data_IF_570846399941
#
_entry.id   IF_570846399941
#
_cell.length_a   1.000
_cell.length_b   1.000
_cell.length_c   1.000
_cell.angle_alpha   90.00
_cell.angle_beta   90.00
_cell.angle_gamma   90.00
#
_symmetry.space_group_name_H-M   'P 1'
#
loop_
_entity.id
_entity.type
_entity.pdbx_description
1 polymer ?
#
# COMPACT_ATOMS: atom_id res chain seq x y z
N UNK A 1 -29.52 17.39 -7.89
CA UNK A 1 -29.57 16.56 -8.57
C UNK A 1 -29.64 16.72 -10.19
N UNK A 2 -28.47 18.03 -10.50
CA UNK A 2 -28.86 18.09 -11.88
C UNK A 2 -28.39 17.23 -12.71
N UNK A 3 -29.71 16.72 -13.81
CA UNK A 3 -29.34 16.00 -14.74
C UNK A 3 -28.40 16.62 -15.74
N UNK A 4 -26.63 15.99 -15.92
CA UNK A 4 -26.03 16.04 -16.76
C UNK A 4 -26.96 15.73 -18.26
N UNK A 5 -27.71 16.86 -18.81
CA UNK A 5 -28.23 16.71 -20.52
C UNK A 5 -26.89 16.62 -20.97
N UNK A 6 -26.50 15.40 -21.60
CA UNK A 6 -25.27 15.16 -22.17
C UNK A 6 -25.72 15.60 -23.79
N UNK A 7 -25.53 16.53 -24.47
CA UNK A 7 -25.95 16.45 -26.18
C UNK A 7 -25.45 15.55 -26.87
N UNK A 8 -26.15 15.56 -27.98
CA UNK A 8 -26.65 14.72 -28.76
C UNK A 8 -25.57 14.89 -30.17
N UNK A 9 -24.31 14.79 -29.47
CA UNK A 9 -22.98 15.21 -30.18
C UNK A 9 -22.45 14.03 -31.08
N UNK A 10 -22.57 12.82 -30.86
CA UNK A 10 -22.26 11.12 -31.24
C UNK A 10 -22.80 11.17 -32.47
N UNK A 11 -23.10 11.38 -33.49
CA UNK A 11 -23.62 11.17 -34.52
C UNK A 11 -22.74 11.58 -36.18
N UNK A 12 -22.51 13.03 -35.95
CA UNK A 12 -21.81 13.41 -37.06
C UNK A 12 -20.40 12.96 -36.97
N UNK A 13 -19.81 12.73 -36.11
CA UNK A 13 -18.10 12.36 -35.86
C UNK A 13 -17.74 10.98 -37.10
N UNK A 14 -18.83 10.24 -37.42
CA UNK A 14 -18.34 9.23 -37.56
C UNK A 14 -18.00 9.69 -39.26
N UNK A 15 -19.59 9.98 -39.50
CA UNK A 15 -19.84 10.29 -41.36
C UNK A 15 -18.52 11.56 -42.38
N UNK A 16 -17.94 11.99 -41.31
CA UNK A 16 -17.07 12.98 -41.83
C UNK A 16 -15.69 12.83 -41.72
N UNK A 17 -15.71 11.23 -40.77
CA UNK A 17 -14.43 10.86 -40.35
C UNK A 17 -13.74 9.97 -41.58
N UNK A 18 -12.58 9.55 -41.86
CA UNK A 18 -11.30 8.80 -42.85
C UNK A 18 -12.25 7.48 -42.72
N UNK A 19 -12.04 6.81 -41.74
CA UNK A 19 -12.95 5.49 -41.32
C UNK A 19 -14.09 5.27 -41.49
N UNK A 20 -15.18 6.21 -41.62
CA UNK A 20 -16.64 6.07 -41.96
C UNK A 20 -17.09 5.81 -43.28
N UNK A 21 -15.62 6.01 -44.25
CA UNK A 21 -15.78 5.88 -45.76
C UNK A 21 -15.00 4.79 -45.90
N UNK A 22 -14.19 3.90 -45.32
CA UNK A 22 -13.74 2.76 -45.65
C UNK A 22 -14.58 1.49 -46.19
N UNK A 23 -14.32 1.31 -47.03
CA UNK A 23 -15.13 -0.28 -47.42
C UNK A 23 -15.01 -1.50 -46.22
N UNK A 24 -16.54 -2.34 -45.87
CA UNK A 24 -16.37 -2.84 -44.51
C UNK A 24 -14.79 -3.98 -44.91
N UNK A 25 -14.62 -4.19 -46.30
CA UNK A 25 -13.41 -5.39 -46.65
C UNK A 25 -11.80 -5.12 -45.81
N UNK A 26 -11.72 -3.42 -45.63
CA UNK A 26 -10.50 -2.90 -45.26
C UNK A 26 -10.68 -2.77 -43.68
N UNK A 27 -11.47 -2.55 -43.19
CA UNK A 27 -11.87 -2.06 -41.87
C UNK A 27 -11.75 -3.58 -41.21
N UNK A 28 -12.06 -5.14 -41.82
CA UNK A 28 -11.79 -6.24 -41.04
C UNK A 28 -10.44 -6.47 -41.71
N UNK A 29 -9.84 -6.23 -42.41
CA UNK A 29 -7.93 -6.46 -42.78
C UNK A 29 -7.38 -5.76 -41.74
N UNK A 30 -7.61 -4.23 -41.00
CA UNK A 30 -7.19 -3.31 -39.97
C UNK A 30 -7.19 -4.53 -39.16
N UNK A 31 -8.97 -4.92 -38.67
CA UNK A 31 -9.28 -5.48 -36.93
C UNK A 31 -8.24 -7.02 -36.94
N UNK A 32 -7.95 -7.28 -38.08
CA UNK A 32 -7.33 -9.06 -38.17
C UNK A 32 -5.82 -8.65 -38.28
N UNK A 33 -5.51 -7.27 -38.11
CA UNK A 33 -3.82 -6.91 -37.85
C UNK A 33 -3.73 -6.10 -36.57
N UNK A 34 -4.85 -6.36 -35.75
CA UNK A 34 -4.90 -5.78 -34.61
C UNK A 34 -4.74 -7.02 -33.27
N UNK A 35 -3.89 -7.07 -32.33
CA UNK A 35 -4.37 -7.99 -31.19
C UNK A 35 -5.73 -7.96 -30.28
N UNK A 36 -5.92 -9.08 -30.41
CA UNK A 36 -7.56 -9.54 -30.30
C UNK A 36 -8.63 -8.47 -29.25
N UNK A 37 -7.73 -7.82 -28.31
CA UNK A 37 -8.21 -7.44 -27.14
C UNK A 37 -8.22 -5.21 -27.69
N UNK A 38 -7.43 -4.94 -28.92
CA UNK A 38 -7.20 -3.79 -29.72
C UNK A 38 -8.29 -4.03 -30.30
N UNK A 39 -8.43 -5.26 -31.17
CA UNK A 39 -9.79 -5.39 -32.25
C UNK A 39 -10.92 -5.42 -31.60
N UNK A 40 -11.11 -5.29 -30.44
CA UNK A 40 -12.51 -5.48 -29.83
C UNK A 40 -12.61 -4.31 -29.40
N UNK A 41 -11.89 -3.90 -28.73
CA UNK A 41 -11.72 -1.76 -28.16
C UNK A 41 -12.32 -1.06 -29.58
N UNK A 42 -11.21 -1.20 -30.70
CA UNK A 42 -11.67 -0.68 -32.19
C UNK A 42 -13.34 -0.98 -32.81
N UNK A 43 -13.52 -2.16 -32.17
CA UNK A 43 -14.87 -2.30 -32.70
C UNK A 43 -16.28 -1.69 -31.60
N UNK A 44 -15.66 -1.30 -30.63
CA UNK A 44 -16.33 -0.59 -29.28
C UNK A 44 -16.05 1.20 -29.52
N UNK A 45 -15.60 1.74 -30.42
CA UNK A 45 -15.28 2.73 -30.59
C UNK A 45 -16.84 3.79 -31.42
N UNK A 46 -17.60 2.71 -32.48
CA UNK A 46 -18.46 3.23 -32.75
C UNK A 46 -19.44 2.31 -33.74
N UNK A 47 -20.63 2.02 -33.39
CA UNK A 47 -22.19 1.55 -33.98
C UNK A 47 -21.85 1.07 -35.19
N UNK A 48 -20.90 1.32 -36.45
CA UNK A 48 -20.64 1.00 -37.39
C UNK A 48 -19.90 -0.09 -37.44
N UNK A 49 -18.40 0.11 -36.90
CA UNK A 49 -17.11 -0.59 -36.52
C UNK A 49 -17.86 -1.71 -35.67
N UNK A 50 -18.84 -1.63 -34.61
CA UNK A 50 -19.29 -2.56 -33.77
C UNK A 50 -19.71 -3.66 -34.66
N UNK A 51 -21.08 -3.30 -35.74
CA UNK A 51 -21.76 -4.04 -36.89
C UNK A 51 -20.61 -4.66 -37.80
N UNK A 52 -19.82 -3.84 -38.05
CA UNK A 52 -19.08 -4.51 -39.41
C UNK A 52 -17.57 -5.72 -38.38
N UNK A 53 -17.12 -4.97 -37.55
CA UNK A 53 -16.57 -6.58 -36.96
C UNK A 53 -17.13 -7.16 -35.59
N UNK A 54 -18.01 -7.16 -35.08
CA UNK A 54 -18.56 -8.05 -34.29
C UNK A 54 -19.16 -8.85 -34.59
N UNK A 55 -19.29 -9.41 -35.77
CA UNK A 55 -19.85 -10.31 -36.37
C UNK A 55 -19.30 -11.71 -36.83
N UNK A 56 -17.41 -10.89 -37.62
CA UNK A 56 -16.45 -11.67 -37.86
C UNK A 56 -15.57 -12.00 -36.31
N UNK A 57 -14.71 -11.07 -36.12
CA UNK A 57 -14.07 -10.95 -34.85
C UNK A 57 -14.63 -11.68 -33.68
N UNK A 58 -15.88 -11.91 -33.34
CA UNK A 58 -16.28 -13.03 -32.15
C UNK A 58 -16.66 -14.04 -32.51
N UNK A 59 -16.63 -14.49 -33.27
CA UNK A 59 -16.90 -15.81 -34.08
C UNK A 59 -15.36 -16.56 -34.02
N UNK A 60 -14.69 -15.31 -35.13
CA UNK A 60 -13.15 -15.85 -35.03
C UNK A 60 -11.81 -15.70 -34.01
N UNK A 61 -12.52 -15.84 -33.09
CA UNK A 61 -11.31 -15.32 -31.67
C UNK A 61 -11.06 -17.07 -31.56
N UNK A 62 -10.42 -17.43 -32.48
CA UNK A 62 -9.51 -18.93 -31.92
C UNK A 62 -8.51 -18.76 -30.78
N UNK A 63 -7.81 -17.88 -30.46
CA UNK A 63 -7.53 -17.13 -28.75
C UNK A 63 -8.17 -16.89 -27.77
N UNK A 64 -8.51 -17.54 -26.65
CA UNK A 64 -8.92 -16.76 -25.44
C UNK A 64 -8.30 -15.55 -25.29
N UNK A 65 -9.35 -14.06 -25.14
CA UNK A 65 -8.91 -12.88 -25.05
C UNK A 65 -8.44 -12.97 -23.28
N UNK A 66 -6.86 -12.03 -23.51
CA UNK A 66 -6.86 -11.90 -22.06
C UNK A 66 -7.68 -10.78 -21.76
N UNK A 67 -8.51 -10.97 -21.19
CA UNK A 67 -9.77 -9.78 -20.39
C UNK A 67 -8.97 -9.15 -19.44
N UNK A 68 -7.78 -9.59 -18.96
CA UNK A 68 -7.34 -8.63 -18.06
C UNK A 68 -6.06 -7.42 -18.72
N UNK A 69 -5.73 -7.58 -20.20
CA UNK A 69 -4.74 -6.88 -21.46
C UNK A 69 -6.40 -5.60 -21.71
N UNK A 70 -7.39 -6.22 -22.42
CA UNK A 70 -8.74 -5.71 -22.75
C UNK A 70 -9.19 -4.62 -21.70
N UNK A 71 -9.13 -5.11 -20.54
CA UNK A 71 -9.80 -3.92 -19.36
C UNK A 71 -8.74 -3.20 -18.94
N UNK A 72 -6.62 -3.08 -18.99
CA UNK A 72 -5.96 -2.30 -18.66
C UNK A 72 -6.00 -1.34 -20.17
N UNK A 73 -6.37 -1.65 -21.61
CA UNK A 73 -6.57 -0.75 -22.21
C UNK A 73 -7.50 -0.18 -22.48
N UNK A 74 -8.92 -0.15 -21.90
CA UNK A 74 -9.99 0.46 -22.22
C UNK A 74 -10.08 1.14 -20.66
N UNK A 75 -9.18 0.40 -19.76
CA UNK A 75 -9.04 1.87 -18.55
C UNK A 75 -8.29 3.17 -18.98
N UNK A 76 -7.29 2.66 -19.74
CA UNK A 76 -6.71 4.43 -20.32
C UNK A 76 -7.86 5.36 -20.49
N UNK A 77 -8.60 4.95 -21.32
CA UNK A 77 -10.00 5.98 -21.92
C UNK A 77 -10.57 6.50 -20.66
N UNK A 78 -10.46 5.40 -19.26
CA UNK A 78 -11.63 6.34 -18.27
C UNK A 78 -10.66 6.64 -16.73
N UNK A 79 -10.26 7.71 -16.75
CA UNK A 79 -9.34 8.22 -16.36
C UNK A 79 -10.01 7.68 -14.54
N UNK A 80 -11.21 8.00 -14.08
CA UNK A 80 -11.67 7.12 -12.97
C UNK A 80 -11.64 5.99 -12.66
N UNK A 81 -11.34 5.10 -13.38
CA UNK A 81 -11.56 3.55 -13.70
C UNK A 81 -9.99 2.95 -13.43
N UNK A 82 -9.66 2.16 -12.77
CA UNK A 82 -8.46 1.52 -12.68
C UNK A 82 -9.36 -0.72 -13.59
N UNK A 83 -8.48 -1.40 -13.95
CA UNK A 83 -8.27 -2.55 -14.47
C UNK A 83 -7.53 -3.32 -13.44
N UNK A 84 -8.76 -4.14 -12.52
CA UNK A 84 -7.80 -5.22 -11.84
C UNK A 84 -7.75 -6.65 -12.26
N UNK A 85 -6.62 -6.79 -11.99
CA UNK A 85 -5.48 -8.42 -12.58
C UNK A 85 -6.36 -9.20 -11.98
N UNK A 86 -6.69 -9.28 -10.64
CA UNK A 86 -7.39 -10.12 -10.16
C UNK A 86 -8.55 -10.92 -10.23
N UNK A 87 -9.50 -9.50 -9.63
CA UNK A 87 -11.13 -10.06 -9.98
C UNK A 87 -11.29 -9.28 -11.94
N UNK A 88 -10.52 -9.26 -12.57
CA UNK A 88 -10.53 -9.22 -13.96
C UNK A 88 -11.95 -7.90 -14.33
N UNK A 89 -12.00 -6.71 -13.24
CA UNK A 89 -13.26 -6.25 -13.53
C UNK A 89 -12.73 -4.79 -13.64
N UNK A 90 -13.59 -3.45 -14.07
CA UNK A 90 -13.00 -2.48 -13.80
C UNK A 90 -13.42 -2.03 -12.38
N UNK A 91 -12.98 -1.22 -11.53
CA UNK A 91 -13.06 -0.42 -10.25
C UNK A 91 -13.58 0.58 -10.73
N UNK A 92 -14.37 1.76 -10.42
CA UNK A 92 -14.49 3.10 -10.37
C UNK A 92 -13.92 3.71 -9.02
N UNK A 93 -12.89 4.59 -9.02
CA UNK A 93 -12.47 5.43 -7.98
C UNK A 93 -13.10 5.90 -7.06
N UNK A 94 -14.15 6.30 -7.35
CA UNK A 94 -15.50 6.29 -6.01
C UNK A 94 -15.39 5.68 -5.40
N UNK A 95 -15.30 4.21 -5.70
CA UNK A 95 -15.64 2.61 -5.43
C UNK A 95 -14.15 2.66 -4.30
N UNK A 96 -13.36 3.54 -4.02
CA UNK A 96 -12.25 3.36 -3.26
C UNK A 96 -11.80 1.97 -2.15
N UNK A 97 -13.36 2.96 -1.10
CA UNK A 97 -13.60 2.95 -0.22
C UNK A 97 -13.80 1.14 0.79
N UNK A 98 -14.22 1.01 -0.35
CA UNK A 98 -14.58 -0.60 -0.78
C UNK A 98 -13.58 -1.65 -0.40
N UNK A 99 -12.27 -1.45 -0.75
CA UNK A 99 -11.14 -1.77 -1.07
C UNK A 99 -9.93 -1.93 0.26
N UNK A 100 -10.27 -1.13 1.31
CA UNK A 100 -9.86 -0.80 2.77
C UNK A 100 -9.82 -2.34 3.41
N UNK A 101 -8.81 -3.40 3.81
CA UNK A 101 -8.99 -4.09 4.51
C UNK A 101 -10.27 -4.01 5.95
N UNK A 102 -9.96 -3.19 6.72
CA UNK A 102 -11.04 -2.89 7.50
C UNK A 102 -12.48 -3.03 7.21
N UNK A 103 -13.10 -2.24 5.60
CA UNK A 103 -14.29 -2.30 5.77
C UNK A 103 -14.37 -3.38 4.92
N UNK A 104 -13.89 -5.10 4.80
CA UNK A 104 -14.18 -6.07 4.43
C UNK A 104 -15.55 -6.54 5.10
N UNK A 105 -15.53 -6.59 6.46
CA UNK A 105 -16.72 -6.91 7.14
C UNK A 105 -18.17 -5.83 7.04
N UNK A 106 -17.72 -4.87 6.67
CA UNK A 106 -19.25 -4.49 6.44
C UNK A 106 -20.21 -4.94 5.91
N UNK A 107 -20.97 -5.99 6.15
CA UNK A 107 -22.12 -6.09 4.85
C UNK A 107 -22.29 -5.90 3.34
N UNK A 108 -21.13 -6.80 3.18
CA UNK A 108 -21.37 -6.65 1.32
C UNK A 108 -21.31 -8.34 1.19
N UNK A 109 -22.62 -8.33 0.59
CA UNK A 109 -23.01 -9.29 0.26
C UNK A 109 -22.40 -10.49 -0.84
N UNK A 110 -21.31 -9.78 -1.52
CA UNK A 110 -19.89 -10.39 -2.47
C UNK A 110 -19.20 -9.76 -2.07
N UNK A 111 -18.19 -11.14 -1.64
CA UNK A 111 -16.37 -11.13 -1.29
C UNK A 111 -16.20 -10.56 -2.44
N UNK A 112 -14.80 -9.52 -2.46
CA UNK A 112 -14.28 -9.47 -3.59
C UNK A 112 -12.84 -10.27 -4.35
N UNK A 113 -13.35 -10.56 -5.13
CA UNK A 113 -11.92 -11.82 -5.63
C UNK A 113 -10.17 -11.07 -5.07
N UNK A 114 -10.37 -9.48 -5.57
CA UNK A 114 -9.42 -8.79 -5.54
C UNK A 114 -8.90 -8.48 -3.90
N UNK A 115 -9.76 -9.07 -3.05
CA UNK A 115 -9.28 -8.59 -1.43
C UNK A 115 -8.82 -10.20 -1.51
N UNK A 116 -8.71 -10.94 -1.64
CA UNK A 116 -8.07 -12.24 -1.47
C UNK A 116 -6.37 -12.32 -2.24
N UNK A 117 -6.12 -11.14 -2.80
CA UNK A 117 -5.12 -11.14 -3.69
C UNK A 117 -3.66 -11.64 -2.90
N UNK A 118 -2.86 -12.28 -3.30
CA UNK A 118 -1.82 -12.62 -2.55
C UNK A 118 -0.82 -11.06 -2.14
N UNK A 119 -0.91 -10.03 -3.21
CA UNK A 119 -0.31 -8.44 -2.76
C UNK A 119 -1.45 -8.08 -2.05
N UNK A 120 -2.65 -7.83 -1.92
CA UNK A 120 -3.21 -7.15 -0.80
C UNK A 120 -2.20 -7.74 0.75
N UNK A 121 -2.06 -9.31 1.18
CA UNK A 121 -1.81 -9.84 2.53
C UNK A 121 -0.62 -9.55 2.19
N UNK A 122 0.41 -9.78 1.39
CA UNK A 122 2.08 -8.78 1.59
C UNK A 122 2.05 -7.74 1.89
N UNK A 123 1.19 -6.84 1.32
CA UNK A 123 0.56 -5.24 1.51
C UNK A 123 0.83 -4.95 3.20
N UNK A 124 -0.43 -5.52 3.35
CA UNK A 124 -0.62 -5.71 4.49
C UNK A 124 0.07 -6.25 5.95
N UNK A 125 1.24 -6.72 5.39
CA UNK A 125 2.13 -7.37 6.16
C UNK A 125 3.39 -6.10 6.36
N UNK A 126 3.83 -6.06 4.96
CA UNK A 126 4.94 -5.58 5.07
C UNK A 126 4.68 -3.58 4.62
N UNK A 127 3.43 -3.41 4.63
CA UNK A 127 3.35 -1.63 4.60
C UNK A 127 2.35 -1.09 5.72
N UNK A 128 1.19 -2.03 5.66
CA UNK A 128 0.67 -1.61 7.22
C UNK A 128 -0.96 -2.78 6.81
N UNK A 129 -1.41 -3.13 7.87
CA UNK A 129 -2.62 -3.98 7.43
C UNK A 129 -3.76 -3.33 6.83
N UNK A 130 -4.06 -2.02 6.93
CA UNK A 130 -4.81 -1.39 5.84
C UNK A 130 -4.69 -0.58 4.74
N UNK A 131 -3.63 -0.88 4.26
CA UNK A 131 -2.76 -0.86 2.85
C UNK A 131 -3.73 -1.54 1.75
N UNK A 132 -4.22 -1.05 0.79
CA UNK A 132 -4.55 -1.34 -0.47
C UNK A 132 -4.15 -0.98 -2.00
N UNK A 133 -3.75 -2.00 -2.25
CA UNK A 133 -2.67 -2.29 -3.52
C UNK A 133 -3.80 -1.47 -4.46
N UNK A 134 -4.76 -1.90 -4.31
CA UNK A 134 -6.03 -1.43 -5.62
C UNK A 134 -5.92 0.20 -5.39
N UNK A 135 -6.40 0.76 -3.93
CA UNK A 135 -6.20 2.09 -4.12
C UNK A 135 -5.56 2.45 -3.84
N UNK A 136 -3.74 1.86 -3.66
CA UNK A 136 -2.83 2.69 -4.20
C UNK A 136 -2.59 2.90 -6.22
N UNK A 137 -3.10 1.91 -6.67
CA UNK A 137 -3.29 2.18 -8.40
C UNK A 137 -4.30 3.30 -8.46
N UNK A 138 -5.40 3.49 -7.96
CA UNK A 138 -6.29 4.43 -7.88
C UNK A 138 -5.86 5.83 -7.59
N UNK A 139 -4.95 5.73 -6.57
CA UNK A 139 -4.42 7.04 -6.31
C UNK A 139 -3.46 7.36 -7.44
N UNK A 140 -2.53 6.50 -7.58
CA UNK A 140 -1.73 6.88 -8.56
C UNK A 140 -1.70 7.32 -10.00
N UNK A 141 -3.40 6.34 -10.33
CA UNK A 141 -3.26 6.74 -11.68
C UNK A 141 -4.20 7.95 -11.92
N UNK A 142 -4.98 8.78 -10.52
CA UNK A 142 -5.91 10.27 -10.21
C UNK A 142 -4.38 11.05 -10.36
N UNK A 143 -3.84 10.82 -9.50
CA UNK A 143 -2.41 11.93 -9.31
C UNK A 143 -1.66 12.12 -11.31
N UNK A 144 -1.65 10.74 -12.10
CA UNK A 144 -1.09 11.13 -13.57
C UNK A 144 -2.55 11.97 -14.17
N UNK A 145 -3.46 11.97 -14.19
CA UNK A 145 -3.95 12.65 -14.87
C UNK A 145 -5.26 13.60 -14.29
N UNK A 146 -3.71 14.61 -12.78
CA UNK A 146 -4.71 15.68 -12.71
C UNK A 146 -6.25 15.68 -11.76
N UNK A 147 -6.43 14.69 -11.37
CA UNK A 147 -7.40 14.33 -10.55
C UNK A 147 -7.35 14.46 -9.11
N UNK A 148 -8.64 14.71 -8.27
CA UNK A 148 -8.47 15.27 -7.22
C UNK A 148 -8.23 13.47 -6.48
N UNK A 149 -7.36 13.74 -5.80
CA UNK A 149 -6.91 12.09 -5.25
C UNK A 149 -6.61 12.16 -3.54
N UNK A 150 -7.27 13.27 -2.66
CA UNK A 150 -6.51 13.67 -1.20
C UNK A 150 -7.73 12.57 -0.49
N UNK A 151 -8.80 12.06 -0.64
CA UNK A 151 -9.42 11.14 -0.47
C UNK A 151 -9.06 9.92 -0.31
N UNK A 152 -8.40 9.50 -1.43
CA UNK A 152 -7.71 8.43 -1.71
C UNK A 152 -6.61 8.17 -1.02
N UNK A 153 -5.18 9.23 -0.47
CA UNK A 153 -4.43 9.37 0.19
C UNK A 153 -4.82 9.04 1.85
N UNK A 154 -6.12 9.39 2.31
CA UNK A 154 -6.81 9.34 3.33
C UNK A 154 -6.72 7.80 3.79
N UNK A 155 -7.25 7.40 2.85
CA UNK A 155 -7.46 5.63 2.86
C UNK A 155 -6.32 5.05 2.79
N UNK A 156 -5.32 5.01 2.42
CA UNK A 156 -3.83 4.78 2.07
C UNK A 156 -3.49 5.25 3.38
N UNK A 157 -3.73 5.98 4.31
CA UNK A 157 -3.46 6.46 5.42
C UNK A 157 -4.24 5.67 6.51
N UNK A 158 -3.24 5.26 7.66
CA UNK A 158 -3.76 4.42 8.69
C UNK A 158 -3.65 5.79 10.16
N UNK A 159 -4.87 5.74 10.94
CA UNK A 159 -5.21 6.35 11.83
C UNK A 159 -4.07 5.80 12.95
N UNK A 160 -3.90 6.53 14.16
CA UNK A 160 -2.81 6.03 15.03
C UNK A 160 -4.20 4.78 15.64
N UNK A 161 -3.55 3.40 15.94
CA UNK A 161 -4.22 2.28 16.67
C UNK A 161 -3.21 2.15 17.26
N UNK A 162 -3.63 2.23 18.94
CA UNK A 162 -3.00 1.53 19.79
C UNK A 162 -3.55 0.08 20.86
N UNK A 163 -2.56 -0.51 21.19
CA UNK A 163 -2.71 -1.77 21.89
C UNK A 163 -1.34 -1.93 22.93
N UNK A 164 -2.37 -2.96 23.51
CA UNK A 164 -1.12 -3.39 24.84
C UNK A 164 -0.58 -4.54 24.29
N UNK A 165 0.71 -5.12 24.73
CA UNK A 165 1.09 -6.76 24.77
C UNK A 165 1.69 -6.45 26.41
N UNK A 166 1.07 -7.75 26.80
CA UNK A 166 1.39 -8.68 28.10
C UNK A 166 2.37 -9.91 28.48
N UNK A 167 2.75 -10.31 29.01
CA UNK A 167 3.36 -11.70 28.91
C UNK A 167 4.07 -11.83 30.16
N UNK A 168 4.38 -12.78 30.93
CA UNK A 168 4.63 -13.36 31.67
C UNK A 168 5.07 -11.84 32.94
N UNK A 169 4.09 -11.38 33.53
CA UNK A 169 4.43 -10.07 33.89
C UNK A 169 4.85 -8.89 33.45
N UNK A 170 5.31 -9.02 32.98
CA UNK A 170 6.16 -7.67 31.30
C UNK A 170 5.21 -7.42 30.46
N UNK A 171 5.08 -6.21 30.34
CA UNK A 171 3.79 -5.58 29.05
C UNK A 171 4.59 -3.92 28.99
N UNK A 172 4.18 -4.06 27.25
CA UNK A 172 4.51 -2.74 26.36
C UNK A 172 3.15 -2.41 26.29
N UNK A 173 2.91 -0.68 25.69
CA UNK A 173 1.99 -0.25 24.97
C UNK A 173 2.82 0.25 23.48
N UNK A 174 1.73 -0.45 22.19
CA UNK A 174 2.70 0.09 21.00
C UNK A 174 1.03 1.38 20.62
N UNK A 175 1.61 2.09 19.55
CA UNK A 175 0.77 3.11 19.08
C UNK A 175 1.36 3.25 17.61
N UNK A 176 0.76 2.20 16.53
CA UNK A 176 0.98 2.76 14.91
C UNK A 176 -0.14 3.58 13.88
N UNK A 177 0.95 4.55 13.24
CA UNK A 177 0.26 5.53 12.55
C UNK A 177 0.73 5.16 10.81
N UNK A 178 0.29 5.23 10.08
CA UNK A 178 0.44 5.73 8.55
C UNK A 178 0.18 7.35 7.82
N UNK A 179 1.55 7.28 7.19
CA UNK A 179 0.87 8.75 6.70
C UNK A 179 1.02 8.93 4.71
N UNK A 180 0.18 8.39 4.30
CA UNK A 180 0.51 8.45 1.91
C UNK A 180 0.71 10.01 1.93
N UNK A 181 1.49 10.16 1.39
CA UNK A 181 1.91 11.11 0.02
C UNK A 181 2.34 11.13 -1.44
N UNK A 182 2.12 11.75 -1.91
CA UNK A 182 2.77 11.42 -3.26
C UNK A 182 3.95 13.11 -3.59
N UNK A 183 5.04 12.52 -3.82
CA UNK A 183 6.35 12.91 -4.20
C UNK A 183 6.76 13.20 -5.41
N UNK A 184 6.84 14.38 -5.96
CA UNK A 184 7.60 14.02 -7.56
C UNK A 184 6.56 13.12 -8.55
N UNK A 185 5.79 12.42 -8.44
CA UNK A 185 4.82 11.55 -8.88
C UNK A 185 5.60 10.06 -8.12
N UNK A 186 5.92 10.19 -6.87
CA UNK A 186 5.75 8.51 -6.73
C UNK A 186 5.31 8.85 -5.01
N UNK A 187 4.81 7.75 -5.05
CA UNK A 187 3.88 7.74 -3.26
C UNK A 187 5.03 7.17 -2.55
N UNK A 188 4.72 8.19 -1.50
CA UNK A 188 5.58 7.79 -0.13
C UNK A 188 4.63 7.60 0.92
N UNK A 189 4.83 6.32 1.65
CA UNK A 189 4.41 6.03 2.97
C UNK A 189 5.58 6.51 4.18
N UNK A 190 4.82 7.17 5.27
CA UNK A 190 5.78 7.17 6.27
C UNK A 190 4.48 6.41 7.32
N UNK A 191 5.60 5.39 8.16
CA UNK A 191 4.91 4.80 9.19
C UNK A 191 5.61 4.97 10.28
N UNK A 192 5.19 5.51 11.76
CA UNK A 192 5.10 5.70 13.02
C UNK A 192 4.91 4.84 13.90
N UNK A 193 5.48 4.23 14.38
CA UNK A 193 5.48 3.42 15.88
C UNK A 193 5.85 3.44 16.61
N UNK A 194 5.36 3.62 17.92
CA UNK A 194 5.67 3.93 19.10
C UNK A 194 5.82 3.18 20.22
N UNK A 195 7.09 2.05 20.78
CA UNK A 195 6.34 0.77 21.85
C UNK A 195 6.92 1.97 23.17
N UNK A 196 6.13 1.61 23.67
CA UNK A 196 5.97 2.66 25.40
C UNK A 196 6.63 1.50 26.00
N UNK A 197 7.27 1.70 27.30
CA UNK A 197 7.78 0.61 28.39
C UNK A 197 7.82 1.13 29.46
N UNK A 198 6.73 1.04 30.34
CA UNK A 198 6.48 1.40 31.70
C UNK A 198 7.66 1.07 32.69
N UNK A 199 8.12 1.70 33.41
CA UNK A 199 9.03 1.62 34.10
C UNK A 199 9.59 0.19 35.04
N UNK A 200 8.15 0.48 35.76
CA UNK A 200 7.95 -0.85 36.58
C UNK A 200 7.89 -2.56 35.93
N UNK A 201 7.68 -2.61 34.70
CA UNK A 201 8.19 -3.86 34.09
C UNK A 201 9.03 -5.04 33.75
N UNK A 202 10.48 -3.80 33.69
CA UNK A 202 11.81 -4.41 33.52
C UNK A 202 11.70 -4.25 31.62
N UNK A 203 12.92 -4.40 31.02
CA UNK A 203 12.86 -4.31 29.35
C UNK A 203 12.14 -5.60 29.65
N UNK A 204 10.67 -5.47 28.46
CA UNK A 204 10.56 -6.73 27.99
C UNK A 204 11.58 -7.23 27.10
N UNK A 205 11.59 -8.83 27.02
CA UNK A 205 12.21 -9.43 25.46
C UNK A 205 11.83 -9.26 24.69
N UNK A 206 12.35 -8.56 24.03
CA UNK A 206 12.35 -7.47 22.82
C UNK A 206 11.52 -8.94 21.50
N UNK A 207 11.99 -9.86 21.04
CA UNK A 207 12.00 -11.09 19.95
C UNK A 207 10.84 -11.56 20.09
N UNK A 208 10.02 -11.31 20.83
CA UNK A 208 8.50 -11.76 21.53
C UNK A 208 7.30 -10.58 20.47
N UNK A 209 7.93 -9.38 20.75
CA UNK A 209 7.35 -8.38 19.96
C UNK A 209 7.30 -8.45 18.49
N UNK A 210 6.34 -9.29 18.26
CA UNK A 210 5.71 -9.17 16.52
C UNK A 210 6.59 -8.24 15.64
N UNK A 211 6.67 -7.90 14.59
CA UNK A 211 7.20 -7.30 13.94
C UNK A 211 6.64 -6.65 12.89
N UNK A 212 6.06 -5.31 13.45
CA UNK A 212 4.66 -4.36 12.21
C UNK A 212 6.09 -3.80 11.22
N UNK A 213 6.85 -3.17 11.46
CA UNK A 213 7.43 -2.10 11.28
C UNK A 213 8.47 -2.71 10.19
N UNK A 214 9.54 -3.71 9.91
CA UNK A 214 10.19 -3.51 8.83
C UNK A 214 9.87 -4.11 7.57
N UNK A 215 10.57 -3.26 6.62
CA UNK A 215 10.68 -4.28 5.17
C UNK A 215 10.83 -5.27 5.22
N UNK A 216 10.09 -6.18 4.26
CA UNK A 216 10.57 -7.93 3.80
C UNK A 216 11.65 -7.97 4.07
N UNK A 217 12.75 -6.81 3.04
CA UNK A 217 14.25 -7.29 3.63
C UNK A 217 15.12 -7.37 4.71
N UNK A 218 14.21 -6.33 5.96
CA UNK A 218 14.93 -6.35 7.38
C UNK A 218 14.28 -7.22 8.14
N UNK A 219 15.06 -7.87 9.04
CA UNK A 219 14.69 -8.52 10.08
C UNK A 219 15.80 -7.53 11.33
N UNK A 220 15.17 -5.78 11.42
CA UNK A 220 16.42 -5.19 12.24
C UNK A 220 16.60 -5.18 13.56
N UNK A 221 15.25 -5.03 14.19
CA UNK A 221 15.77 -4.72 15.70
C UNK A 221 16.26 -6.04 16.18
N UNK A 222 15.64 -7.34 16.35
CA UNK A 222 16.60 -8.39 16.89
C UNK A 222 17.67 -8.62 16.82
N UNK A 223 18.15 -8.96 15.19
CA UNK A 223 19.69 -9.30 14.98
C UNK A 223 20.89 -8.73 15.27
N UNK A 224 20.27 -7.09 15.27
CA UNK A 224 20.99 -6.33 16.09
C UNK A 224 21.76 -6.36 17.21
N UNK A 225 20.94 -6.26 18.46
CA UNK A 225 20.69 -6.60 19.49
C UNK A 225 21.84 -7.90 19.79
N UNK A 226 21.22 -8.99 19.30
CA UNK A 226 21.95 -10.42 19.32
C UNK A 226 23.21 -10.49 19.10
N UNK A 227 23.83 -9.49 17.83
CA UNK A 227 25.51 -9.58 17.68
C UNK A 227 26.14 -8.50 18.48
N UNK A 228 25.26 -8.14 18.99
CA UNK A 228 26.39 -6.93 20.03
C UNK A 228 26.64 -7.42 21.18
N UNK A 229 26.30 -8.11 21.73
CA UNK A 229 26.17 -9.11 23.30
C UNK A 229 26.23 -8.34 24.26
N UNK A 230 26.08 -6.77 24.46
CA UNK A 230 25.56 -6.30 25.64
C UNK A 230 24.53 -5.79 25.84
N UNK A 231 24.75 -5.74 27.41
CA UNK A 231 23.04 -5.93 28.61
C UNK A 231 22.50 -4.08 27.32
N UNK A 232 20.87 -4.71 27.22
CA UNK A 232 19.87 -3.84 26.75
C UNK A 232 20.53 -2.46 26.83
N UNK A 233 20.72 -2.14 28.00
CA UNK A 233 21.24 -0.64 28.47
C UNK A 233 22.44 0.20 27.37
N UNK A 234 23.08 -0.81 26.66
CA UNK A 234 24.11 -0.43 25.41
C UNK A 234 23.49 -0.13 24.22
N UNK A 235 22.53 -0.40 23.80
CA UNK A 235 21.33 -0.38 23.24
C UNK A 235 21.01 1.32 22.79
N UNK A 236 20.88 2.18 24.06
CA UNK A 236 20.39 3.37 23.91
C UNK A 236 21.52 4.43 24.61
N UNK A 237 23.04 3.99 24.26
CA UNK A 237 24.51 4.90 24.87
C UNK A 237 24.68 5.04 23.10
N UNK A 238 24.77 4.27 22.37
CA UNK A 238 25.52 4.65 20.76
C UNK A 238 24.29 5.81 20.10
N UNK A 239 25.20 6.66 19.30
CA UNK A 239 23.83 7.96 18.59
C UNK A 239 23.29 6.89 17.22
N UNK A 240 22.27 6.48 17.99
CA UNK A 240 20.65 5.91 17.04
C UNK A 240 19.71 7.02 16.34
N UNK A 241 20.83 7.94 16.55
CA UNK A 241 19.91 9.45 15.61
C UNK A 241 20.15 9.05 14.09
N UNK A 242 21.34 8.58 13.49
CA UNK A 242 21.65 8.19 11.83
C UNK A 242 20.31 7.17 11.11
N UNK A 243 20.24 8.20 10.19
CA UNK A 243 19.19 7.40 9.36
C UNK A 243 20.26 6.57 8.54
N UNK A 244 18.94 5.03 8.58
CA UNK A 244 19.22 4.16 8.31
C UNK A 244 18.20 3.62 7.30
N UNK A 245 18.82 3.02 6.07
CA UNK A 245 18.12 2.42 4.67
C UNK A 245 18.64 0.65 4.62
N UNK A 246 17.32 0.51 3.83
CA UNK A 246 17.52 -0.98 3.41
C UNK A 246 18.41 -1.13 2.20
N UNK A 247 18.73 -2.06 2.06
CA UNK A 247 20.34 -2.15 0.41
C UNK A 247 19.22 -3.20 -0.13
N UNK A 248 18.04 -2.99 -0.22
CA UNK A 248 17.32 -3.95 -1.37
C UNK A 248 15.68 -3.51 -1.59
N UNK A 249 15.57 -2.14 -0.99
CA UNK A 249 14.19 -1.41 -1.50
C UNK A 249 14.40 -0.17 -1.25
N UNK A 250 13.87 0.95 -1.70
CA UNK A 250 14.10 2.36 -1.38
C UNK A 250 12.95 2.70 -0.02
N UNK A 251 13.57 2.52 1.33
CA UNK A 251 13.13 2.41 2.48
C UNK A 251 14.27 3.23 3.32
N UNK A 252 13.84 3.96 4.02
CA UNK A 252 14.40 4.49 5.33
C UNK A 252 13.96 4.36 6.46
N UNK A 253 14.42 4.51 7.79
CA UNK A 253 13.53 4.72 8.65
C UNK A 253 14.89 4.69 9.69
N UNK A 254 14.51 5.49 10.93
CA UNK A 254 14.95 5.72 12.07
C UNK A 254 14.43 5.47 13.11
N UNK A 255 15.28 5.34 14.18
CA UNK A 255 14.88 5.01 16.02
C UNK A 255 15.33 6.34 16.35
N UNK A 256 14.43 6.46 17.71
CA UNK A 256 14.34 7.65 18.10
C UNK A 256 13.92 7.06 19.80
N UNK A 257 14.93 7.40 20.93
CA UNK A 257 14.13 6.69 22.29
C UNK A 257 13.94 7.91 23.09
N UNK A 258 13.09 8.30 24.24
CA UNK A 258 12.54 9.61 24.90
C UNK A 258 12.45 8.75 26.12
N UNK A 259 12.99 9.08 27.14
CA UNK A 259 12.70 8.72 28.26
C UNK A 259 11.76 9.57 29.50
N UNK A 260 11.09 8.92 29.48
CA UNK A 260 9.59 9.80 29.92
C UNK A 260 9.92 9.61 31.82
N UNK A 261 10.63 10.64 32.17
CA UNK A 261 11.16 10.78 33.46
C UNK A 261 10.26 9.55 34.87
N UNK A 262 8.88 9.31 35.04
CA UNK A 262 8.52 9.03 35.45
C UNK A 262 7.24 7.80 35.04
N UNK A 263 7.30 7.75 33.97
CA UNK A 263 6.32 6.42 33.53
C UNK A 263 7.11 5.98 32.58
N UNK A 264 8.11 5.42 32.25
CA UNK A 264 8.82 4.90 30.83
C UNK A 264 9.76 4.92 30.28
N UNK A 265 10.25 4.46 29.20
CA UNK A 265 10.25 4.96 28.37
C UNK A 265 10.33 4.84 26.67
N UNK A 266 9.66 5.58 25.77
CA UNK A 266 9.31 5.94 24.61
C UNK A 266 10.03 5.43 23.71
N UNK A 267 10.01 4.28 22.64
CA UNK A 267 10.74 4.26 21.45
C UNK A 267 10.16 4.30 20.35
N UNK A 268 10.47 5.19 19.40
CA UNK A 268 9.81 5.89 18.77
C UNK A 268 11.06 4.90 17.43
N UNK A 269 9.88 4.41 16.12
CA UNK A 269 10.67 3.71 15.25
C UNK A 269 9.94 4.42 13.87
N UNK A 270 10.25 4.97 13.54
CA UNK A 270 9.97 5.99 11.90
C UNK A 270 10.34 5.38 10.57
N UNK A 271 9.63 4.97 9.56
CA UNK A 271 10.05 4.29 8.18
C UNK A 271 9.34 4.98 7.32
N UNK A 272 10.06 5.33 6.27
CA UNK A 272 9.35 6.18 4.83
C UNK A 272 10.17 4.86 3.96
N UNK A 273 8.87 4.86 3.08
CA UNK A 273 8.72 3.42 1.73
C UNK A 273 8.42 4.36 0.67
N UNK A 274 8.86 4.32 -0.19
CA UNK A 274 8.95 4.70 -1.58
C UNK A 274 8.13 3.50 -2.56
N UNK A 275 7.35 3.55 -2.55
CA UNK A 275 6.45 2.45 -3.00
C UNK A 275 6.46 3.08 -4.78
N UNK A 276 6.93 4.15 -5.60
CA UNK A 276 7.04 4.41 -6.96
C UNK A 276 6.37 4.64 -7.23
N UNK A 277 5.78 5.06 -9.09
CA UNK A 277 5.03 5.55 -9.62
C UNK A 277 3.35 5.26 -9.34
N UNK A 278 3.05 3.59 -9.38
CA UNK A 278 2.33 2.77 -9.80
C UNK A 278 1.84 2.92 -11.12
N UNK A 279 2.62 2.18 -11.76
CA UNK A 279 2.64 2.42 -13.24
C UNK A 279 1.87 0.94 -13.78
N UNK A 280 1.73 -0.07 -12.63
CA UNK A 280 1.31 -1.21 -12.51
C UNK A 280 1.94 -2.46 -11.40
N UNK A 281 1.43 -3.42 -12.10
CA UNK A 281 1.85 -4.51 -10.69
C UNK A 281 3.31 -4.79 -10.72
N UNK A 282 3.69 -4.73 -12.33
CA UNK A 282 5.35 -5.28 -12.74
C UNK A 282 6.54 -3.85 -12.15
N UNK A 283 5.87 -2.87 -11.50
CA UNK A 283 6.62 -1.94 -11.10
C UNK A 283 7.90 -2.27 -10.01
N UNK A 284 9.18 -2.46 -10.74
CA UNK A 284 9.61 -3.15 -9.62
C UNK A 284 10.11 -2.45 -8.67
N UNK A 285 9.97 -0.99 -8.24
CA UNK A 285 10.07 -0.63 -6.88
C UNK A 285 8.88 -0.66 -6.15
N UNK A 286 7.65 -0.99 -6.49
CA UNK A 286 6.76 -1.52 -5.88
C UNK A 286 6.87 -2.92 -5.27
N UNK A 287 7.31 -3.80 -6.19
CA UNK A 287 7.81 -5.36 -6.20
C UNK A 287 8.57 -5.88 -4.47
N UNK A 288 9.64 -4.97 -5.42
CA UNK A 288 10.90 -5.67 -4.13
C UNK A 288 10.19 -4.94 -2.68
N UNK A 289 9.28 -4.40 -2.50
CA UNK A 289 8.68 -4.05 -0.77
C UNK A 289 8.00 -5.54 -0.78
N UNK A 290 7.83 -6.29 -1.17
CA UNK A 290 6.84 -7.53 -0.82
C UNK A 290 7.45 -8.70 -1.38
N UNK A 291 8.89 -8.73 -2.11
CA UNK A 291 9.74 -9.58 -2.41
C UNK A 291 10.63 -9.58 -0.90
N UNK A 292 10.52 -10.93 -0.38
CA UNK A 292 11.17 -10.85 0.59
C UNK A 292 12.70 -11.24 0.47
N UNK A 293 13.42 -12.33 0.96
CA UNK A 293 14.74 -12.58 0.54
C UNK A 293 15.20 -13.24 -0.75
N UNK A 294 14.10 -13.36 -1.97
CA UNK A 294 14.27 -13.63 -3.49
C UNK A 294 14.88 -12.92 -4.52
N UNK A 295 15.19 -11.53 -4.00
CA UNK A 295 15.67 -10.99 -4.92
C UNK A 295 17.08 -10.12 -5.06
N UNK A 296 18.19 -10.23 -4.13
CA UNK A 296 19.15 -10.24 -3.78
C UNK A 296 20.26 -9.48 -5.18
N UNK A 297 19.74 -10.25 -6.34
CA UNK A 297 21.02 -10.38 -7.14
C UNK A 297 20.66 -9.09 -7.91
N UNK A 298 19.74 -7.97 -7.91
CA UNK A 298 19.78 -7.32 -8.95
C UNK A 298 20.07 -5.74 -8.11
N UNK A 299 21.35 -5.55 -8.31
CA UNK A 299 21.76 -3.97 -7.81
C UNK A 299 20.29 -2.99 -7.85
N UNK A 300 20.27 -2.58 -6.90
CA UNK A 300 19.09 -0.84 -7.05
C UNK A 300 19.94 0.18 -7.10
N UNK A 301 19.35 1.61 -7.72
CA UNK A 301 19.80 2.49 -7.70
C UNK A 301 20.03 3.06 -5.74
N UNK A 302 21.55 3.01 -5.90
CA UNK A 302 21.85 4.03 -4.48
C UNK A 302 21.06 4.69 -4.60
N UNK A 303 20.04 5.50 -3.13
CA UNK A 303 19.67 6.18 -2.18
C UNK A 303 20.41 6.97 -1.30
N UNK A 304 20.08 8.24 -1.23
CA UNK A 304 21.34 8.73 -0.25
C UNK A 304 20.69 9.32 0.77
N UNK A 305 21.08 8.28 1.66
CA UNK A 305 20.54 8.83 3.09
C UNK A 305 19.87 9.59 3.34
N UNK A 306 18.68 9.63 4.06
CA UNK A 306 17.63 10.79 4.10
C UNK A 306 17.16 11.38 2.75
N UNK A 307 17.31 11.07 1.68
CA UNK A 307 16.77 11.58 0.88
C UNK A 307 15.16 11.09 0.51
N UNK A 308 14.32 10.13 1.16
CA UNK A 308 13.07 9.70 1.49
C UNK A 308 12.84 10.33 2.48
N UNK A 309 12.64 10.93 3.26
CA UNK A 309 12.65 11.45 4.38
C UNK A 309 12.33 13.01 4.61
N UNK A 310 13.15 13.56 3.31
CA UNK A 310 13.33 14.63 3.30
C UNK A 310 12.53 15.19 2.42
N UNK A 311 12.49 13.96 0.98
CA UNK A 311 10.91 14.55 -0.17
C UNK A 311 10.00 14.17 0.70
N UNK A 312 9.56 13.43 1.65
CA UNK A 312 8.70 13.49 2.59
C UNK A 312 7.85 14.57 3.12
N UNK A 313 9.38 14.96 4.49
CA UNK A 313 8.86 15.70 5.40
C UNK A 313 8.86 17.40 4.84
N UNK A 314 9.63 17.62 3.58
CA UNK A 314 9.82 18.73 3.11
C UNK A 314 11.48 19.39 4.03
N UNK A 315 11.79 18.55 4.55
CA UNK A 315 12.70 18.84 5.77
C UNK A 315 14.12 18.24 5.87
N UNK A 316 15.14 19.28 6.30
CA UNK A 316 16.49 17.95 6.34
C UNK A 316 15.88 17.06 7.43
N UNK A 317 16.77 15.62 6.99
CA UNK A 317 16.62 15.00 8.09
C UNK A 317 17.01 14.67 9.29
N UNK A 318 17.88 16.07 10.04
CA UNK A 318 18.70 16.15 11.06
C UNK A 318 17.76 16.85 12.18
N UNK A 319 16.73 17.49 10.92
CA UNK A 319 15.73 18.24 11.68
C UNK A 319 14.60 17.67 12.02
N UNK A 320 14.28 16.45 11.59
CA UNK A 320 13.12 15.08 11.59
C UNK A 320 13.03 15.22 13.58
N UNK A 321 11.77 14.90 14.05
CA UNK A 321 11.73 14.93 15.48
C UNK A 321 10.45 14.00 15.66
N UNK A 322 10.47 12.60 15.42
CA UNK A 322 9.24 12.34 15.58
C UNK A 322 8.50 12.22 16.96
N UNK A 323 9.08 12.68 17.87
CA UNK A 323 8.12 12.70 19.10
C UNK A 323 7.72 14.37 18.84
N UNK A 324 7.76 14.82 17.91
CA UNK A 324 7.06 16.39 17.59
C UNK A 324 5.35 15.83 17.14
N UNK A 325 5.76 14.85 16.15
CA UNK A 325 4.17 14.51 16.05
C UNK A 325 3.30 13.10 16.76
N UNK A 326 3.97 13.26 17.82
CA UNK A 326 3.44 12.57 18.97
C UNK A 326 2.38 13.72 19.97
N UNK A 327 1.34 13.64 19.10
CA UNK A 327 0.40 14.49 19.35
C UNK A 327 -0.40 14.42 21.10
N UNK A 328 -0.39 15.25 21.96
CA UNK A 328 -1.07 15.44 23.55
C UNK A 328 -2.23 14.49 23.70
N UNK A 329 -2.83 14.39 22.59
CA UNK A 329 -4.00 13.10 22.94
C UNK A 329 -3.55 12.16 22.91
N UNK A 330 -2.70 11.66 21.88
CA UNK A 330 -1.80 10.48 21.30
C UNK A 330 -1.38 10.19 22.75
N UNK A 331 -0.12 10.66 23.24
CA UNK A 331 0.50 10.49 24.29
C UNK A 331 -0.27 10.26 25.27
N UNK A 332 -1.34 10.79 25.37
CA UNK A 332 -2.35 10.59 26.85
C UNK A 332 -3.41 9.48 26.88
N UNK A 333 -3.40 8.68 25.64
CA UNK A 333 -3.51 7.20 25.17
C UNK A 333 -2.83 6.25 25.50
N UNK A 334 -1.36 6.34 25.16
CA UNK A 334 -0.19 5.40 25.04
C UNK A 334 0.28 6.02 26.85
N UNK A 335 0.04 6.42 27.42
CA UNK A 335 0.46 7.27 28.83
C UNK A 335 -1.09 6.02 30.02
N UNK A 336 -1.64 6.45 29.80
CA UNK A 336 -2.84 5.37 30.36
C UNK A 336 -2.81 4.29 29.86
N UNK A 337 -2.72 4.07 28.25
CA UNK A 337 -2.81 2.22 29.08
C UNK A 337 -1.31 1.88 29.29
N UNK A 338 -0.33 2.24 29.19
CA UNK A 338 0.79 2.17 30.06
C UNK A 338 0.84 2.18 31.97
N UNK A 339 -0.32 2.96 32.40
CA UNK A 339 -0.24 2.98 33.54
C UNK A 339 -1.44 1.84 33.81
N UNK A 340 -2.20 1.31 33.26
CA UNK A 340 -3.39 0.35 33.44
C UNK A 340 -2.31 -0.54 33.00
N UNK A 341 -1.20 -0.71 32.37
CA UNK A 341 -0.42 -2.55 32.41
C UNK A 341 0.45 -2.18 33.48
N UNK A 342 1.14 -1.66 34.07
CA UNK A 342 1.78 -1.22 35.62
C UNK A 342 1.12 -1.24 36.94
N UNK A 343 -0.32 -1.02 36.76
CA UNK A 343 -1.17 -1.68 37.82
C UNK A 343 -1.24 -3.03 37.90
N UNK A 344 -1.55 -3.74 36.79
CA UNK A 344 -1.94 -5.12 36.96
C UNK A 344 -3.55 -4.78 36.36
N UNK A 345 -4.28 -4.00 36.52
CA UNK A 345 -5.82 -4.05 36.30
C UNK A 345 -6.57 -4.30 34.56
N UNK A 346 -5.35 -4.51 34.15
CA UNK A 346 -5.81 -5.44 32.62
C UNK A 346 -6.36 -6.56 33.05
N UNK A 347 -7.33 -6.26 32.78
CA UNK A 347 -8.40 -7.66 32.81
C UNK A 347 -8.24 -8.11 31.38
N UNK A 348 -7.93 -9.07 30.67
CA UNK A 348 -7.46 -9.82 29.68
C UNK A 348 -8.49 -9.38 28.54
N UNK A 349 -8.53 -7.92 28.17
CA UNK A 349 -8.95 -7.85 26.96
C UNK A 349 -8.16 -8.38 25.92
N UNK A 350 -8.94 -9.74 25.51
CA UNK A 350 -8.41 -10.94 24.02
C UNK A 350 -8.52 -9.85 23.36
N UNK A 351 -7.23 -9.23 22.63
CA UNK A 351 -7.32 -8.98 21.42
C UNK A 351 -8.24 -8.73 20.69
N UNK A 352 -9.09 -8.04 20.54
CA UNK A 352 -10.45 -7.89 19.79
C UNK A 352 -10.07 -6.84 18.62
N UNK A 353 -9.29 -6.22 18.65
CA UNK A 353 -8.41 -6.10 17.01
C UNK A 353 -7.91 -8.03 16.27
N UNK A 354 -8.61 -8.43 15.76
CA UNK A 354 -8.39 -9.71 14.87
C UNK A 354 -7.17 -9.03 13.92
N UNK A 355 -5.72 -9.29 14.38
CA UNK A 355 -5.04 -9.10 13.63
C UNK A 355 -4.78 -10.69 13.27
N UNK A 356 -5.61 -11.59 12.03
CA UNK A 356 -5.63 -12.51 11.75
C UNK A 356 -4.34 -12.92 12.23
N UNK A 357 -4.61 -14.24 12.06
CA UNK A 357 -3.12 -14.94 12.74
C UNK A 357 -2.37 -14.92 11.26
N UNK A 358 -1.09 -14.09 11.04
CA UNK A 358 -0.77 -14.25 9.51
C UNK A 358 -0.51 -15.79 9.19
N UNK A 359 -1.13 -15.82 8.08
CA UNK A 359 -1.55 -17.39 7.81
C UNK A 359 -0.42 -17.41 7.17
N UNK A 360 0.97 -18.38 7.48
CA UNK A 360 2.45 -18.57 6.72
C UNK A 360 1.50 -19.28 5.28
N UNK A 361 1.40 -18.56 4.42
CA UNK A 361 1.17 -18.71 2.77
C UNK A 361 2.47 -19.96 2.72
N UNK A 362 1.79 -21.02 2.88
CA UNK A 362 2.57 -22.38 2.00
C UNK A 362 2.03 -22.59 0.76
N UNK A 363 3.17 -22.14 0.16
CA UNK A 363 3.34 -21.89 -0.93
C UNK A 363 3.74 -23.69 -1.80
N UNK A 364 2.94 -24.78 -2.08
CA UNK A 364 3.27 -25.58 -2.53
C UNK A 364 3.93 -25.71 -3.68
N UNK A 365 5.25 -25.40 -3.99
CA UNK A 365 6.68 -25.65 -4.52
C UNK A 365 5.87 -26.72 -6.04
N UNK A 366 5.07 -26.52 -6.79
CA UNK A 366 4.83 -27.53 -7.63
C UNK A 366 4.93 -26.54 -9.60
N UNK A 367 6.02 -26.59 -9.44
CA UNK A 367 6.70 -27.02 -11.16
C UNK A 367 7.88 -27.81 -11.51
#
# INVERSE_FOLDING_TARGET
MDTLKHAPYQRIALENSLLGRLPPELILEIADSLPPENAILFSLCCRYLYNTISATCIATLKKPLDLSAFLELLAKDFAHYIACKYCKKLHATSAAAQHIPSNRTVNIPRKMFCWDSPIDELCATYIHHDFSFTVFQMTMKADRHGLQYSHLLDLLSAKAQTWSFQREGKGCVFQQSSLAKIVEGSLIIRQMTILFIPSKNGHPQPWKLHHPTSCSHMKLVIRWAERKGGPYDSIFDEDWEEFNRCWNCVTEYRLDCKESEKHGQAIFFTKWTDLGRGVGEGEREFRKHLDGRRGWEEEFPYVEPGSVCKAFEGQDEKRFRPYSFWGTGDRRVVLAKGKQLASGDMMNERVTGKMAPIRRARREDGL
#
